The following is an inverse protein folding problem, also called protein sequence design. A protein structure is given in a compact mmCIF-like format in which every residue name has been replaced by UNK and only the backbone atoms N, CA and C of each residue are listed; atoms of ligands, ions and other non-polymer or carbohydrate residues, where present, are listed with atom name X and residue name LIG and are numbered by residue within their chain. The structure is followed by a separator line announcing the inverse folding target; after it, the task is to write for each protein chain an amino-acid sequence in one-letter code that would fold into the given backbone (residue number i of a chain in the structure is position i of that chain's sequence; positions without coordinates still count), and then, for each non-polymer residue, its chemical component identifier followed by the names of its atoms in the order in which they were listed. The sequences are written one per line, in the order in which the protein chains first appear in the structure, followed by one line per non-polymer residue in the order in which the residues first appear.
data_IF_392339779332
#
_entry.id   IF_392339779332
#
_cell.length_a   1.000
_cell.length_b   1.000
_cell.length_c   1.000
_cell.angle_alpha   90.00
_cell.angle_beta   90.00
_cell.angle_gamma   90.00
#
_symmetry.space_group_name_H-M   'P 1'
#
loop_
_entity.id
_entity.type
_entity.pdbx_description
1 polymer ?
#
# COMPACT_ATOMS: atom_id res chain seq x y z
N UNK A 1 -47.55 -15.26 -55.49
CA UNK A 1 -48.46 -15.43 -53.45
C UNK A 1 -48.39 -13.88 -52.88
N UNK A 2 -49.53 -13.99 -52.46
CA UNK A 2 -49.93 -12.45 -51.89
C UNK A 2 -49.57 -12.47 -50.83
N UNK A 3 -49.05 -11.12 -49.76
CA UNK A 3 -49.77 -10.76 -48.59
C UNK A 3 -49.95 -11.34 -47.50
N UNK A 4 -49.26 -11.29 -46.28
CA UNK A 4 -49.71 -10.85 -45.34
C UNK A 4 -49.05 -10.71 -43.99
N UNK A 5 -48.49 -9.34 -43.30
CA UNK A 5 -48.26 -8.81 -42.27
C UNK A 5 -49.21 -9.41 -41.24
N UNK A 6 -48.98 -8.83 -39.94
CA UNK A 6 -47.84 -8.93 -38.50
C UNK A 6 -48.58 -9.38 -37.30
N UNK A 7 -48.23 -9.50 -36.19
CA UNK A 7 -48.98 -9.88 -35.04
C UNK A 7 -47.93 -9.07 -33.55
N UNK A 8 -49.07 -8.32 -33.53
CA UNK A 8 -48.75 -7.35 -31.88
C UNK A 8 -48.78 -8.15 -30.67
N UNK A 9 -48.41 -7.67 -29.55
CA UNK A 9 -48.70 -7.43 -28.65
C UNK A 9 -47.09 -7.59 -27.25
N UNK A 10 -47.09 -7.37 -26.30
CA UNK A 10 -47.64 -5.61 -25.58
C UNK A 10 -46.58 -4.98 -24.59
N UNK A 11 -46.40 -4.26 -24.52
CA UNK A 11 -45.58 -3.48 -23.76
C UNK A 11 -47.05 -3.36 -22.46
N UNK A 12 -46.11 -3.36 -21.20
CA UNK A 12 -46.38 -2.84 -19.93
C UNK A 12 -45.89 -2.70 -18.64
N UNK A 13 -45.13 -1.50 -18.59
CA UNK A 13 -45.06 -0.68 -17.63
C UNK A 13 -44.67 -1.35 -15.79
N UNK A 14 -44.06 -0.70 -15.21
CA UNK A 14 -44.09 -0.56 -13.91
C UNK A 14 -44.03 -1.64 -12.52
N UNK A 15 -42.81 -0.70 -11.46
CA UNK A 15 -42.49 0.40 -11.08
C UNK A 15 -41.83 0.15 -9.30
N UNK A 16 -41.01 0.89 -9.16
CA UNK A 16 -40.47 1.06 -7.73
C UNK A 16 -39.65 0.05 -6.98
N UNK A 17 -39.23 0.25 -6.50
CA UNK A 17 -38.52 0.15 -5.01
C UNK A 17 -38.39 -1.07 -4.05
N UNK A 18 -37.28 -1.71 -3.94
CA UNK A 18 -36.56 -1.55 -2.47
C UNK A 18 -34.61 -2.06 -2.49
N UNK A 19 -34.29 -1.07 -1.89
CA UNK A 19 -32.75 -1.06 -1.55
C UNK A 19 -32.81 -1.96 -0.16
N UNK A 20 -31.59 -2.06 0.21
CA UNK A 20 -31.45 -2.88 1.23
C UNK A 20 -30.94 -4.23 1.88
N UNK A 21 -29.78 -4.48 2.04
CA UNK A 21 -29.24 -5.55 2.46
C UNK A 21 -27.70 -5.90 1.99
N UNK A 22 -26.88 -5.35 2.26
CA UNK A 22 -25.51 -5.32 2.96
C UNK A 22 -23.99 -6.30 2.40
N UNK A 23 -23.71 -5.71 1.94
CA UNK A 23 -21.82 -6.07 2.24
C UNK A 23 -21.32 -4.55 1.85
N UNK A 24 -21.54 -3.76 2.38
CA UNK A 24 -20.85 -2.37 3.16
C UNK A 24 -19.58 -3.27 3.57
N UNK A 25 -18.32 -3.47 2.26
CA UNK A 25 -17.24 -3.31 2.44
C UNK A 25 -16.77 -2.36 3.33
N UNK A 26 -16.74 -2.87 4.13
CA UNK A 26 -15.61 -1.74 6.06
C UNK A 26 -14.92 -1.40 5.11
N UNK A 27 -15.37 0.35 5.24
CA UNK A 27 -13.74 1.50 5.65
C UNK A 27 -12.86 0.74 6.36
N UNK A 28 -11.99 0.16 5.80
CA UNK A 28 -10.37 0.25 6.63
C UNK A 28 -10.61 1.73 6.42
N UNK A 29 -10.15 2.53 7.58
CA UNK A 29 -9.31 3.67 7.49
C UNK A 29 -8.09 3.32 6.94
N UNK A 30 -7.69 3.24 5.77
CA UNK A 30 -6.40 2.71 5.09
C UNK A 30 -5.94 4.41 5.63
N UNK A 31 -4.89 4.84 6.35
CA UNK A 31 -4.05 5.72 6.12
C UNK A 31 -3.10 6.31 4.96
N UNK A 32 -3.83 5.68 3.47
CA UNK A 32 -3.00 6.22 2.56
C UNK A 32 -2.62 7.43 2.54
N UNK A 33 -1.43 7.70 3.65
CA UNK A 33 -0.49 9.25 3.27
C UNK A 33 -0.51 9.05 1.42
N UNK A 34 -1.29 10.41 0.57
CA UNK A 34 -1.30 10.39 -0.24
C UNK A 34 -0.08 10.71 -0.73
N UNK A 35 0.83 10.15 -0.81
CA UNK A 35 1.99 10.52 -1.31
C UNK A 35 2.16 10.09 -3.24
N UNK A 36 2.64 11.39 -4.03
CA UNK A 36 2.40 10.80 -5.70
C UNK A 36 3.17 9.45 -6.05
N UNK A 37 2.10 8.96 -6.25
CA UNK A 37 3.23 7.28 -6.72
C UNK A 37 4.71 7.76 -7.42
N UNK A 38 5.44 6.83 -7.23
CA UNK A 38 6.97 7.08 -7.34
C UNK A 38 6.91 6.51 -9.02
N UNK A 39 6.36 5.31 -8.55
CA UNK A 39 6.37 4.46 -9.85
C UNK A 39 5.37 4.28 -11.16
N UNK A 40 5.38 3.93 -12.11
CA UNK A 40 4.29 3.81 -13.03
C UNK A 40 3.42 1.98 -12.42
N UNK A 41 2.40 1.88 -12.65
CA UNK A 41 1.64 0.81 -12.71
C UNK A 41 2.32 -0.43 -12.73
N UNK A 42 3.31 -0.54 -14.17
CA UNK A 42 3.72 -1.23 -14.83
C UNK A 42 4.98 -2.09 -13.48
N UNK A 43 5.63 -1.03 -13.38
CA UNK A 43 6.97 -0.65 -12.42
C UNK A 43 6.51 -1.62 -10.77
N UNK A 44 5.08 -1.33 -10.75
CA UNK A 44 4.67 -1.67 -9.42
C UNK A 44 4.53 -3.22 -9.39
N UNK A 45 3.25 -3.27 -10.57
CA UNK A 45 3.23 -4.84 -10.86
C UNK A 45 4.75 -5.64 -10.82
N UNK A 46 5.61 -5.24 -11.47
CA UNK A 46 6.65 -5.76 -11.67
C UNK A 46 7.70 -5.84 -10.22
N UNK A 47 8.05 -4.93 -9.69
CA UNK A 47 8.16 -4.75 -8.47
C UNK A 47 7.28 -6.01 -7.06
N UNK A 48 5.68 -6.16 -6.94
CA UNK A 48 5.07 -7.02 -6.44
C UNK A 48 5.49 -7.97 -6.40
N UNK A 49 5.65 -8.73 -8.10
CA UNK A 49 6.15 -9.92 -8.80
C UNK A 49 7.45 -10.69 -7.71
N UNK A 50 8.67 -9.35 -7.81
CA UNK A 50 10.08 -9.81 -7.10
C UNK A 50 9.62 -9.96 -6.16
N UNK A 51 9.24 -8.78 -5.16
CA UNK A 51 9.04 -9.11 -3.92
C UNK A 51 8.77 -10.31 -3.49
N UNK A 52 7.34 -10.95 -3.91
CA UNK A 52 6.80 -12.45 -3.99
C UNK A 52 7.80 -13.02 -4.24
N UNK A 53 8.66 -13.12 -4.99
CA UNK A 53 9.36 -14.19 -4.88
C UNK A 53 10.56 -14.33 -4.65
N UNK A 54 11.06 -13.06 -4.19
CA UNK A 54 11.80 -13.38 -2.30
C UNK A 54 11.49 -13.42 -1.26
N UNK A 55 10.25 -12.80 -1.06
CA UNK A 55 10.02 -13.38 0.51
C UNK A 55 9.42 -15.53 0.01
N UNK A 56 9.52 -16.12 -0.95
CA UNK A 56 9.55 -16.99 -1.12
C UNK A 56 10.74 -17.80 -0.82
N UNK A 57 11.32 -17.34 -1.81
CA UNK A 57 12.74 -18.03 -1.49
C UNK A 57 13.45 -17.90 -0.12
N UNK A 58 13.16 -16.75 0.60
CA UNK A 58 14.30 -16.96 1.72
C UNK A 58 13.22 -16.46 3.09
N UNK A 59 12.11 -17.32 2.95
CA UNK A 59 11.21 -17.51 3.73
C UNK A 59 10.20 -16.44 4.48
N UNK A 60 10.51 -15.10 3.78
CA UNK A 60 10.45 -13.94 5.14
C UNK A 60 9.20 -13.65 5.18
N UNK A 61 8.33 -13.36 6.39
CA UNK A 61 6.87 -13.31 7.08
C UNK A 61 5.96 -12.25 6.31
N UNK A 62 6.98 -10.78 6.42
CA UNK A 62 6.46 -9.92 6.46
C UNK A 62 7.63 -9.21 5.82
N UNK A 63 7.30 -7.77 5.09
CA UNK A 63 8.24 -7.04 4.55
C UNK A 63 7.70 -5.87 4.24
N UNK A 64 8.12 -4.56 4.63
CA UNK A 64 8.03 -3.37 4.25
C UNK A 64 8.67 -2.65 3.33
N UNK A 65 8.33 -1.96 2.56
CA UNK A 65 9.23 -1.31 1.30
C UNK A 65 8.92 0.23 1.27
N UNK A 66 9.55 1.07 1.01
CA UNK A 66 9.96 2.16 0.89
C UNK A 66 10.71 2.88 -0.83
N UNK A 67 10.17 3.70 -1.27
CA UNK A 67 10.66 4.28 -1.85
C UNK A 67 10.51 5.54 -2.48
N UNK A 68 11.66 6.13 -2.63
CA UNK A 68 11.75 7.74 -2.67
C UNK A 68 12.74 8.35 -3.90
N UNK A 69 11.60 9.20 -4.83
CA UNK A 69 12.54 9.64 -5.75
C UNK A 69 11.82 10.99 -6.07
N UNK A 70 13.00 12.13 -6.29
CA UNK A 70 12.15 13.31 -6.84
C UNK A 70 11.09 14.20 -6.14
N UNK A 71 11.64 14.22 -4.53
CA UNK A 71 10.82 14.59 -3.55
C UNK A 71 9.30 13.65 -3.32
N UNK A 72 8.93 12.54 -4.07
CA UNK A 72 8.15 11.54 -3.96
C UNK A 72 8.41 10.85 -3.01
N UNK A 73 7.21 9.89 -2.49
CA UNK A 73 7.53 9.35 -1.43
C UNK A 73 6.61 8.13 -1.61
N UNK A 74 6.45 6.81 -1.23
CA UNK A 74 5.66 5.39 -1.65
C UNK A 74 6.23 4.48 -0.39
N UNK A 75 5.25 3.94 0.11
CA UNK A 75 5.82 2.98 0.74
C UNK A 75 4.32 1.69 1.11
N UNK A 76 4.96 0.11 0.97
CA UNK A 76 3.78 -0.77 0.75
C UNK A 76 4.50 -1.45 1.77
N UNK A 77 3.25 -2.13 2.04
CA UNK A 77 3.61 -3.61 3.59
C UNK A 77 2.82 -4.68 2.49
N UNK A 78 4.13 -6.08 2.71
CA UNK A 78 4.25 -7.04 2.08
C UNK A 78 3.61 -8.24 3.37
N UNK A 79 2.69 -9.29 3.04
CA UNK A 79 2.67 -10.38 4.44
C UNK A 79 2.30 -10.19 5.53
N UNK A 80 2.41 -10.61 6.64
CA UNK A 80 2.34 -10.68 7.98
C UNK A 80 3.50 -10.23 8.73
N UNK A 81 3.10 -9.33 9.71
CA UNK A 81 4.33 -8.69 10.68
C UNK A 81 3.76 -9.54 12.39
N UNK A 82 3.16 -10.17 12.31
CA UNK A 82 3.15 -11.69 13.50
C UNK A 82 2.48 -12.74 12.77
N UNK A 83 3.23 -13.99 13.09
CA UNK A 83 2.73 -15.42 12.37
C UNK A 83 1.79 -15.85 13.33
N UNK A 84 1.86 -15.69 14.64
CA UNK A 84 0.36 -16.31 15.27
C UNK A 84 -0.76 -15.55 15.40
N UNK A 85 -0.81 -13.89 14.91
CA UNK A 85 -1.79 -13.30 15.13
C UNK A 85 -2.01 -13.32 13.62
N UNK A 86 -1.74 -13.34 12.61
CA UNK A 86 -1.78 -13.19 11.27
C UNK A 86 -1.52 -11.41 11.00
N UNK A 87 -1.52 -10.77 11.88
CA UNK A 87 -1.19 -9.05 11.77
C UNK A 87 -0.49 -8.96 10.20
N UNK A 88 -1.12 -8.24 9.62
CA UNK A 88 -0.54 -7.73 8.10
C UNK A 88 0.72 -6.63 8.98
N UNK A 89 1.29 -6.66 7.95
CA UNK A 89 2.57 -5.29 7.77
C UNK A 89 1.65 -4.26 7.44
N UNK A 90 1.92 -3.22 8.17
CA UNK A 90 1.37 -1.93 7.54
C UNK A 90 2.23 -0.83 7.80
N UNK A 91 1.96 0.20 7.58
CA UNK A 91 2.79 1.70 8.01
C UNK A 91 3.17 1.92 9.31
N UNK A 92 2.38 1.31 10.37
CA UNK A 92 2.40 1.33 11.58
C UNK A 92 3.58 0.23 12.21
N UNK A 93 3.67 -0.86 11.25
CA UNK A 93 4.85 -1.95 11.93
C UNK A 93 5.86 -1.78 12.12
N UNK A 94 6.67 -1.57 13.07
CA UNK A 94 7.92 -1.64 13.70
C UNK A 94 8.83 -2.56 13.28
N UNK A 95 9.62 -2.82 13.20
CA UNK A 95 10.85 -3.61 12.53
C UNK A 95 12.11 -2.89 13.08
N UNK A 96 13.14 -4.19 13.55
CA UNK A 96 14.47 -4.10 14.09
C UNK A 96 15.15 -3.97 12.99
N UNK A 97 16.23 -2.37 12.92
CA UNK A 97 17.00 -2.17 11.98
C UNK A 97 18.18 -2.42 12.17
N UNK A 98 18.88 -2.59 12.57
CA UNK A 98 19.94 -3.53 13.24
C UNK A 98 20.95 -2.10 13.03
N UNK A 99 21.89 -2.79 12.05
CA UNK A 99 23.08 -1.88 12.09
C UNK A 99 22.81 -0.58 11.46
N UNK A 100 21.80 -0.38 10.71
CA UNK A 100 21.53 0.80 10.25
C UNK A 100 21.38 1.67 11.23
N UNK A 101 21.35 1.45 12.86
CA UNK A 101 21.54 2.43 13.58
C UNK A 101 22.61 2.73 13.75
N UNK A 102 24.00 2.43 13.18
CA UNK A 102 25.09 3.21 12.94
C UNK A 102 25.28 4.48 12.54
N UNK A 103 24.37 4.63 11.51
CA UNK A 103 24.24 5.60 11.28
C UNK A 103 23.81 7.05 11.61
N UNK A 104 22.76 6.46 12.40
CA UNK A 104 22.23 7.53 13.51
C UNK A 104 23.35 7.75 14.67
N UNK A 105 24.02 6.64 15.14
CA UNK A 105 24.91 6.57 15.86
C UNK A 105 25.99 8.32 15.37
N UNK A 106 26.49 7.79 14.18
CA UNK A 106 27.46 8.55 13.42
C UNK A 106 26.69 10.02 13.35
N UNK A 107 26.00 10.10 13.11
CA UNK A 107 24.95 11.57 12.72
C UNK A 107 24.97 12.12 13.93
N UNK A 108 24.43 11.87 15.03
CA UNK A 108 24.52 12.41 16.48
C UNK A 108 25.85 12.86 16.84
N UNK A 109 26.83 11.67 16.73
CA UNK A 109 28.12 12.46 17.07
C UNK A 109 28.37 13.62 15.92
N UNK A 110 28.41 13.63 14.71
CA UNK A 110 28.66 14.96 13.73
C UNK A 110 27.94 16.12 14.50
N UNK A 111 26.32 15.73 15.04
CA UNK A 111 25.75 16.63 15.25
C UNK A 111 26.19 17.44 16.72
N UNK A 112 27.08 16.69 17.74
CA UNK A 112 27.71 16.73 18.53
C UNK A 112 28.94 17.66 18.32
N UNK A 113 29.42 17.56 17.57
CA UNK A 113 30.90 18.30 16.98
C UNK A 113 30.74 19.10 16.13
N UNK A 114 29.57 19.09 15.75
CA UNK A 114 29.40 20.46 14.73
C UNK A 114 28.76 21.56 16.04
N UNK A 115 27.97 21.61 16.71
CA UNK A 115 27.12 22.42 17.66
C UNK A 115 27.83 22.34 19.06
N UNK A 116 29.22 21.61 19.32
CA UNK A 116 29.99 22.10 20.15
C UNK A 116 30.55 23.58 20.04
N UNK A 117 30.15 24.30 21.31
CA UNK A 117 30.71 26.07 21.06
C UNK A 117 32.34 25.89 21.47
N UNK A 118 32.82 26.29 20.11
CA UNK A 118 34.38 26.11 19.58
C UNK A 118 35.06 27.38 20.56
N UNK A 119 35.37 27.36 21.82
CA UNK A 119 36.04 28.05 22.77
C UNK A 119 37.42 28.12 21.76
N UNK A 120 37.08 29.60 21.01
CA UNK A 120 38.36 30.25 20.92
C UNK A 120 38.85 30.97 22.03
N UNK A 121 39.94 30.77 22.43
CA UNK A 121 41.08 31.41 23.45
C UNK A 121 41.63 32.15 22.59
#
# INVERSE_FOLDING_TARGET
MTSHQPVVSAETRSRTHRNSSSRQKRATQDGTDTHPNVLTPEQEDSLGTLVGEVMACEHIPGLALGISKGGKRQSEGYGVADMETGRPVDSNTLFGIGSNTKAFTAATLSQLMLTAPTGKK
#
